data_IF_628635288799
#
_entry.id   IF_628635288799
#
_cell.length_a   1.000
_cell.length_b   1.000
_cell.length_c   1.000
_cell.angle_alpha   90.00
_cell.angle_beta   90.00
_cell.angle_gamma   90.00
#
_symmetry.space_group_name_H-M   'P 1'
#
loop_
_entity.id
_entity.type
_entity.pdbx_description
1 polymer ?
#
# COMPACT_ATOMS: atom_id res chain seq x y z
N UNK A 1 -3.88 10.24 14.35
CA UNK A 1 -3.53 9.16 13.20
C UNK A 1 -2.92 7.90 14.40
N UNK A 2 -3.26 6.85 13.70
CA UNK A 2 -2.25 5.33 14.49
C UNK A 2 -1.56 5.36 13.33
N UNK A 3 -0.15 5.32 14.15
CA UNK A 3 1.01 4.98 13.40
C UNK A 3 0.74 4.00 12.78
N UNK A 4 0.41 3.33 11.58
CA UNK A 4 0.49 1.65 11.04
C UNK A 4 2.35 1.61 11.65
N UNK A 5 2.91 0.48 12.37
CA UNK A 5 3.94 0.18 12.11
C UNK A 5 4.16 -0.70 10.41
N UNK A 6 5.71 -0.70 10.11
CA UNK A 6 5.37 -1.37 9.20
C UNK A 6 4.62 -0.53 7.68
N UNK A 7 4.26 0.29 7.61
CA UNK A 7 3.25 1.00 6.36
C UNK A 7 4.24 0.57 5.02
N UNK A 8 5.59 0.45 4.70
CA UNK A 8 6.26 0.39 3.74
C UNK A 8 6.26 -1.08 3.30
N UNK A 9 5.94 -2.34 4.34
CA UNK A 9 6.16 -3.69 4.19
C UNK A 9 5.01 -4.10 3.45
N UNK A 10 3.94 -3.69 4.31
CA UNK A 10 2.39 -3.55 4.03
C UNK A 10 1.68 -3.03 2.21
N UNK A 11 2.37 -1.63 2.19
CA UNK A 11 2.84 -0.91 0.92
C UNK A 11 3.31 -2.49 -0.33
N UNK A 12 4.03 -2.35 0.16
CA UNK A 12 4.79 -4.04 -0.99
C UNK A 12 3.91 -5.18 -1.31
N UNK A 13 3.48 -5.31 0.03
CA UNK A 13 2.37 -6.72 -0.19
C UNK A 13 1.40 -6.43 -0.65
N UNK A 14 0.77 -4.83 -0.63
CA UNK A 14 -0.38 -4.71 -1.47
C UNK A 14 -0.33 -4.76 -3.01
N UNK A 15 0.98 -4.23 -3.31
CA UNK A 15 1.38 -3.89 -4.55
C UNK A 15 1.60 -5.31 -5.39
N UNK A 16 2.64 -6.38 -4.60
CA UNK A 16 2.60 -8.00 -5.14
C UNK A 16 1.46 -8.02 -5.42
N UNK A 17 0.20 -7.98 -4.53
CA UNK A 17 -1.08 -8.33 -4.66
C UNK A 17 -1.38 -8.10 -6.08
N UNK A 18 -1.19 -6.93 -6.51
CA UNK A 18 -2.50 -6.24 -7.66
C UNK A 18 -1.05 -6.58 -8.37
N UNK A 19 -0.31 -6.78 -8.41
CA UNK A 19 1.13 -6.72 -9.51
C UNK A 19 0.48 -8.80 -10.08
N UNK A 20 0.35 -9.55 -9.27
CA UNK A 20 -0.20 -10.80 -9.28
C UNK A 20 -1.41 -10.70 -10.09
N UNK A 21 -2.09 -9.79 -10.18
CA UNK A 21 -3.79 -9.53 -10.62
C UNK A 21 -4.76 -9.72 -9.78
N UNK A 22 -4.34 -9.72 -8.41
CA UNK A 22 -5.64 -9.23 -7.48
C UNK A 22 -5.99 -7.39 -7.39
N UNK A 23 -7.52 -7.39 -7.06
CA UNK A 23 -7.99 -6.10 -6.50
C UNK A 23 -7.55 -5.55 -5.20
N UNK A 24 -6.93 -3.90 -5.92
CA UNK A 24 -6.51 -3.14 -4.86
C UNK A 24 -7.75 -3.54 -3.75
N UNK A 25 -8.78 -3.47 -3.49
CA UNK A 25 -9.87 -3.51 -2.52
C UNK A 25 -9.84 -5.10 -1.68
N UNK A 26 -9.29 -5.89 -2.12
CA UNK A 26 -9.31 -7.16 -2.02
C UNK A 26 -8.13 -7.36 -0.93
N UNK A 27 -6.85 -6.99 -1.54
CA UNK A 27 -5.79 -6.34 -1.08
C UNK A 27 -5.43 -5.68 0.33
N UNK A 28 -6.36 -4.76 0.08
CA UNK A 28 -6.06 -3.46 1.09
C UNK A 28 -7.20 -4.05 2.55
N UNK A 29 -8.31 -4.60 2.21
CA UNK A 29 -8.95 -5.06 3.00
C UNK A 29 -8.28 -6.20 4.39
N UNK A 30 -7.41 -7.14 3.09
CA UNK A 30 -6.61 -8.42 3.58
C UNK A 30 -5.55 -7.80 4.61
N UNK A 31 -4.48 -7.03 3.97
CA UNK A 31 -3.88 -6.07 4.97
C UNK A 31 -4.30 -5.16 5.95
N UNK A 32 -5.72 -4.86 6.43
CA UNK A 32 -6.49 -4.03 6.95
C UNK A 32 -5.77 -2.39 6.87
N UNK A 33 -6.07 -2.47 5.54
CA UNK A 33 -5.64 -0.82 4.90
C UNK A 33 -6.36 -0.08 4.44
N UNK A 34 -7.38 0.95 4.22
CA UNK A 34 -7.77 1.48 3.38
C UNK A 34 -7.38 1.69 2.25
N UNK A 35 -8.08 1.87 1.20
CA UNK A 35 -7.73 2.38 -0.18
C UNK A 35 -7.09 3.76 -0.03
N UNK A 36 -7.17 4.90 0.45
CA UNK A 36 -7.00 6.06 0.86
C UNK A 36 -6.00 6.07 1.56
N UNK A 37 -5.57 5.37 2.35
CA UNK A 37 -4.29 5.09 3.07
C UNK A 37 -3.45 4.76 2.02
N UNK A 38 -3.48 3.36 1.49
CA UNK A 38 -2.37 3.15 0.48
C UNK A 38 -1.99 3.77 -1.00
N UNK A 39 -3.19 4.87 -1.38
CA UNK A 39 -3.10 5.71 -2.53
C UNK A 39 -2.32 6.52 -1.85
N UNK A 40 -2.08 7.02 -0.67
CA UNK A 40 -1.51 8.07 0.16
C UNK A 40 0.20 7.66 0.24
N UNK A 41 0.27 6.03 0.35
CA UNK A 41 1.81 5.99 0.73
C UNK A 41 2.15 5.73 -0.59
N UNK A 42 1.60 4.60 -1.78
CA UNK A 42 2.29 5.00 -3.01
C UNK A 42 2.74 6.17 -3.36
N UNK A 43 2.09 7.54 -3.39
CA UNK A 43 2.23 9.20 -4.03
C UNK A 43 3.55 9.20 -2.91
N UNK A 44 3.57 9.04 -1.63
CA UNK A 44 4.96 9.24 -0.59
C UNK A 44 5.87 8.50 -1.56
N UNK A 45 5.92 7.27 -1.86
CA UNK A 45 6.80 6.54 -2.40
C UNK A 45 6.96 6.49 -3.72
N UNK A 46 6.00 6.91 -4.60
CA UNK A 46 6.19 7.47 -5.95
C UNK A 46 7.15 8.96 -6.07
N UNK A 47 7.42 9.60 -5.03
CA UNK A 47 8.21 10.54 -4.37
C UNK A 47 9.74 10.46 -4.04
N UNK A 48 9.57 8.97 -3.88
CA UNK A 48 10.60 8.89 -3.04
C UNK A 48 11.66 7.72 -3.73
N UNK A 49 11.02 7.47 -4.98
CA UNK A 49 11.55 6.60 -5.79
C UNK A 49 12.54 7.60 -7.32
N UNK A 50 12.50 8.80 -7.26
CA UNK A 50 13.54 9.92 -8.21
C UNK A 50 14.60 10.09 -7.12
N UNK A 51 15.28 9.03 -6.86
CA UNK A 51 16.82 9.38 -6.13
C UNK A 51 17.66 7.98 -6.60
#
# INVERSE_FOLDING_TARGET
>A
MAVIPDKDARCRRIAALIEAGGGVCESCRANGVSEKTFYRWRKTQSITQLK
#
